data_IF_553577766749
#
_entry.id   IF_553577766749
#
_cell.length_a   1.000
_cell.length_b   1.000
_cell.length_c   1.000
_cell.angle_alpha   90.00
_cell.angle_beta   90.00
_cell.angle_gamma   90.00
#
_symmetry.space_group_name_H-M   'P 1'
#
loop_
_entity.id
_entity.type
_entity.pdbx_description
1 polymer ?
#
# COMPACT_ATOMS: atom_id res chain seq x y z
N UNK A 1 -6.21 7.58 26.11
CA UNK A 1 -7.65 6.59 25.86
C UNK A 1 -7.09 4.89 25.75
N UNK A 2 -7.07 4.77 26.91
CA UNK A 2 -6.60 2.89 27.34
C UNK A 2 -7.66 2.10 26.49
N UNK A 3 -6.88 0.97 25.82
CA UNK A 3 -7.57 -0.09 25.38
C UNK A 3 -7.29 -1.53 25.83
N UNK A 4 -8.26 -2.86 26.23
CA UNK A 4 -7.48 -3.56 26.51
C UNK A 4 -8.22 -4.69 25.17
N UNK A 5 -6.50 -5.42 24.67
CA UNK A 5 -6.55 -6.12 23.55
C UNK A 5 -6.28 -7.89 24.00
N UNK A 6 -7.66 -8.52 23.76
CA UNK A 6 -7.81 -9.89 23.46
C UNK A 6 -7.41 -10.40 21.86
N UNK A 7 -6.32 -11.33 21.95
CA UNK A 7 -6.17 -11.86 20.35
C UNK A 7 -7.03 -13.09 20.50
N UNK A 8 -8.32 -13.39 19.39
CA UNK A 8 -8.74 -14.38 19.83
C UNK A 8 -8.54 -15.10 17.96
N UNK A 9 -8.17 -16.13 17.73
CA UNK A 9 -8.54 -16.59 16.49
C UNK A 9 -9.88 -17.10 16.69
N UNK A 10 -10.52 -16.83 15.69
CA UNK A 10 -12.05 -16.72 15.22
C UNK A 10 -12.36 -17.59 14.50
N UNK A 11 -13.04 -19.06 14.25
CA UNK A 11 -12.93 -20.02 12.98
C UNK A 11 -13.73 -19.43 11.74
N UNK A 12 -14.72 -18.35 12.21
CA UNK A 12 -15.71 -18.25 10.97
C UNK A 12 -15.27 -17.89 9.80
N UNK A 13 -13.73 -16.93 9.70
CA UNK A 13 -13.81 -15.97 8.78
C UNK A 13 -11.82 -16.36 8.46
N UNK A 14 -11.45 -17.19 9.09
CA UNK A 14 -10.09 -17.07 9.53
C UNK A 14 -9.38 -15.98 9.17
N UNK A 15 -9.71 -14.86 10.00
CA UNK A 15 -9.59 -14.00 10.37
C UNK A 15 -8.92 -13.28 11.68
N UNK A 16 -7.79 -13.12 12.34
CA UNK A 16 -7.60 -12.66 13.52
C UNK A 16 -8.14 -11.80 13.73
N UNK A 17 -9.11 -11.80 15.04
CA UNK A 17 -9.59 -10.70 15.63
C UNK A 17 -9.13 -10.08 16.34
N UNK A 18 -8.65 -9.08 17.16
CA UNK A 18 -7.95 -7.94 18.07
C UNK A 18 -9.70 -7.54 18.48
N UNK A 19 -10.18 -8.13 19.95
CA UNK A 19 -11.05 -7.82 20.79
C UNK A 19 -10.93 -6.61 21.15
N UNK A 20 -10.89 -5.17 21.22
CA UNK A 20 -10.80 -4.24 21.93
C UNK A 20 -11.77 -4.12 22.89
N UNK A 21 -11.34 -3.46 24.35
CA UNK A 21 -12.30 -2.96 25.06
C UNK A 21 -12.10 -1.44 25.31
N UNK A 22 -12.85 -0.69 25.27
CA UNK A 22 -12.87 1.16 25.39
C UNK A 22 -13.25 1.00 26.81
N UNK A 23 -12.64 2.40 27.06
CA UNK A 23 -12.61 2.98 28.81
C UNK A 23 -14.07 2.49 29.34
N UNK A 24 -14.96 3.35 28.37
CA UNK A 24 -16.23 3.41 28.63
C UNK A 24 -16.91 1.79 28.39
N UNK A 25 -15.91 0.28 28.35
CA UNK A 25 -16.84 -0.58 28.53
C UNK A 25 -17.54 -1.32 27.42
N UNK A 26 -17.02 -0.50 26.42
CA UNK A 26 -17.72 -0.95 24.70
C UNK A 26 -16.24 -1.94 24.36
N UNK A 27 -17.16 -3.32 24.04
CA UNK A 27 -16.14 -4.16 22.95
C UNK A 27 -16.25 -3.79 21.79
N UNK A 28 -15.03 -3.94 20.93
CA UNK A 28 -14.98 -3.95 19.78
C UNK A 28 -14.20 -4.79 19.21
N UNK A 29 -14.76 -6.26 18.28
CA UNK A 29 -13.85 -6.79 17.76
C UNK A 29 -13.91 -6.30 16.14
N UNK A 30 -12.49 -6.01 16.20
CA UNK A 30 -11.47 -5.30 15.31
C UNK A 30 -10.88 -6.43 14.27
N UNK A 31 -10.41 -6.49 13.14
CA UNK A 31 -9.51 -7.02 12.59
C UNK A 31 -8.25 -6.81 12.93
N UNK A 32 -7.06 -7.53 12.86
CA UNK A 32 -5.57 -6.92 13.42
C UNK A 32 -4.93 -6.23 12.89
N UNK A 33 -5.58 -6.16 11.70
CA UNK A 33 -4.94 -5.37 10.39
C UNK A 33 -5.72 -3.67 10.35
N UNK A 34 -6.81 -3.73 11.22
CA UNK A 34 -8.12 -2.53 11.77
C UNK A 34 -7.73 -1.35 12.68
N UNK A 35 -7.26 -2.44 13.73
CA UNK A 35 -6.13 -1.75 15.05
C UNK A 35 -5.87 -0.17 14.74
N UNK A 36 -6.87 0.56 15.61
CA UNK A 36 -6.02 2.00 15.65
C UNK A 36 -5.14 2.57 16.34
N UNK A 37 -4.08 2.53 16.29
CA UNK A 37 -3.05 2.97 16.98
C UNK A 37 -2.94 4.42 16.82
N UNK A 38 -3.93 4.94 17.89
CA UNK A 38 -4.21 6.61 18.08
C UNK A 38 -2.71 6.72 19.25
N UNK A 39 -2.00 7.73 18.44
CA UNK A 39 -1.05 8.46 19.33
C UNK A 39 -1.43 10.05 18.80
N UNK A 40 -1.46 10.35 20.23
CA UNK A 40 -1.55 12.03 20.75
C UNK A 40 -0.43 12.73 20.73
N UNK A 41 0.58 11.72 20.66
CA UNK A 41 2.06 12.68 20.87
C UNK A 41 2.84 12.96 19.23
N UNK A 42 3.84 14.18 19.45
CA UNK A 42 4.58 14.36 18.01
C UNK A 42 5.08 12.82 18.00
N UNK A 43 4.85 12.33 16.20
CA UNK A 43 5.72 11.55 15.94
C UNK A 43 6.47 11.28 14.78
N UNK A 44 7.93 11.45 15.58
CA UNK A 44 8.92 11.20 13.93
C UNK A 44 8.78 10.37 13.01
N UNK A 45 9.59 11.12 12.02
CA UNK A 45 9.58 9.91 10.52
C UNK A 45 10.21 9.80 10.27
N UNK A 46 10.81 8.33 10.28
CA UNK A 46 12.27 7.71 9.92
C UNK A 46 12.25 7.12 8.89
N UNK A 47 13.48 7.54 7.66
CA UNK A 47 13.37 6.06 6.46
C UNK A 47 14.89 5.78 7.04
N UNK A 48 15.18 4.14 7.04
CA UNK A 48 16.09 3.49 7.61
C UNK A 48 16.01 2.16 6.32
N UNK A 49 16.91 1.63 6.80
CA UNK A 49 17.42 0.29 5.86
C UNK A 49 17.38 -0.38 6.78
N UNK A 50 16.85 -1.52 6.43
CA UNK A 50 16.39 -2.61 8.03
C UNK A 50 17.67 -3.93 7.10
N UNK A 51 18.49 -4.55 7.74
CA UNK A 51 19.23 -5.80 7.14
C UNK A 51 18.34 -7.05 7.92
N UNK A 52 18.14 -8.22 7.62
CA UNK A 52 17.90 -9.26 7.63
C UNK A 52 18.78 -9.64 9.15
N UNK A 53 19.56 -9.54 9.48
CA UNK A 53 20.56 -9.55 10.64
C UNK A 53 19.63 -9.25 12.08
N UNK A 54 18.87 -10.17 12.42
CA UNK A 54 18.10 -9.70 13.46
C UNK A 54 19.00 -9.37 15.04
N UNK A 55 18.70 -8.34 15.83
CA UNK A 55 19.49 -8.49 16.98
C UNK A 55 18.77 -8.98 18.11
N UNK A 56 17.48 -9.62 18.47
CA UNK A 56 17.27 -9.75 19.33
C UNK A 56 15.43 -10.38 18.79
N UNK A 57 14.64 -11.22 19.89
CA UNK A 57 13.17 -11.40 19.48
C UNK A 57 12.56 -11.13 20.77
N UNK A 58 12.39 -10.00 21.42
CA UNK A 58 12.22 -9.17 22.85
C UNK A 58 10.62 -9.47 23.40
N UNK A 59 10.63 -9.92 24.59
CA UNK A 59 9.02 -9.55 25.20
C UNK A 59 8.71 -8.24 24.33
N UNK A 60 7.17 -7.89 24.07
CA UNK A 60 7.03 -6.74 23.18
C UNK A 60 6.87 -6.06 24.74
N UNK A 61 6.57 -6.71 26.01
CA UNK A 61 6.27 -5.41 26.96
C UNK A 61 7.38 -4.47 27.34
N UNK A 62 8.25 -4.10 27.41
CA UNK A 62 9.71 -3.40 27.43
C UNK A 62 9.11 -2.28 26.14
N UNK A 63 8.56 -2.97 25.26
CA UNK A 63 8.21 -1.47 23.97
C UNK A 63 6.97 -0.99 24.34
N UNK A 64 5.80 -1.74 25.42
CA UNK A 64 4.62 -1.48 25.68
C UNK A 64 4.87 -0.08 26.95
N UNK A 65 5.78 -0.39 27.79
CA UNK A 65 6.30 0.43 28.54
C UNK A 65 6.48 1.86 28.04
N UNK A 66 7.66 1.61 27.26
CA UNK A 66 8.40 2.74 26.36
C UNK A 66 7.23 3.96 25.58
N UNK A 67 6.55 3.24 24.87
CA UNK A 67 5.35 3.81 24.61
C UNK A 67 3.75 4.34 25.31
N UNK A 68 4.12 3.68 26.43
CA UNK A 68 3.32 4.23 27.70
C UNK A 68 1.74 3.59 27.41
N UNK A 69 1.31 1.95 26.51
CA UNK A 69 0.35 1.24 25.99
C UNK A 69 0.37 0.12 27.21
N UNK A 70 0.69 0.20 28.28
CA UNK A 70 0.91 -0.88 29.35
C UNK A 70 -0.96 -1.34 29.82
N UNK A 71 -1.73 -0.87 28.89
CA UNK A 71 -3.08 -1.71 28.93
C UNK A 71 -3.06 -2.35 27.64
N UNK A 72 -2.39 -2.76 26.66
CA UNK A 72 -2.47 -3.63 25.87
C UNK A 72 -1.98 -4.83 26.26
N UNK A 73 -2.16 -6.12 25.49
CA UNK A 73 -1.77 -7.23 25.83
C UNK A 73 -0.28 -7.63 25.53
N UNK A 74 0.90 -8.12 26.12
CA UNK A 74 1.75 -8.08 26.04
C UNK A 74 1.81 -10.04 25.23
N UNK A 75 0.99 -10.63 25.88
CA UNK A 75 0.97 -12.15 25.35
C UNK A 75 0.73 -12.59 23.80
N UNK A 76 1.79 -13.11 23.28
CA UNK A 76 2.27 -13.62 22.17
C UNK A 76 2.24 -12.86 20.73
N UNK A 77 3.30 -11.85 21.03
CA UNK A 77 3.85 -10.83 20.20
C UNK A 77 5.19 -10.46 20.33
N UNK A 78 5.22 -10.55 19.59
CA UNK A 78 7.29 -10.52 19.93
C UNK A 78 7.82 -8.93 18.74
N UNK A 79 8.56 -9.12 19.81
CA UNK A 79 9.44 -7.30 19.29
C UNK A 79 10.62 -7.67 18.64
N UNK A 80 10.73 -7.23 17.30
CA UNK A 80 12.15 -7.24 16.66
C UNK A 80 13.00 -6.27 16.66
N UNK A 81 14.08 -5.95 17.04
CA UNK A 81 15.46 -5.04 17.63
C UNK A 81 16.14 -4.84 16.06
N UNK A 82 16.80 -3.79 15.41
CA UNK A 82 17.55 -3.69 14.39
C UNK A 82 18.41 -2.42 14.65
N UNK A 83 19.34 -2.55 14.73
CA UNK A 83 20.60 -1.65 14.86
C UNK A 83 21.05 -0.88 13.08
N UNK A 84 20.66 0.38 13.42
CA UNK A 84 20.59 1.28 12.56
C UNK A 84 21.80 2.49 12.21
N UNK A 85 21.97 3.10 11.23
CA UNK A 85 23.10 4.43 11.80
C UNK A 85 21.81 5.26 12.14
N UNK A 86 20.80 4.96 12.44
CA UNK A 86 20.21 6.53 13.29
C UNK A 86 20.00 5.70 14.61
N UNK A 87 20.33 4.28 15.44
CA UNK A 87 19.90 3.78 16.37
C UNK A 87 19.06 2.80 16.56
N UNK A 88 18.66 1.95 17.43
CA UNK A 88 18.10 1.32 17.78
C UNK A 88 17.03 1.44 17.20
N UNK A 89 15.95 0.27 16.42
CA UNK A 89 15.07 0.49 15.69
C UNK A 89 13.96 -0.79 16.51
N UNK A 90 13.18 -0.42 17.44
CA UNK A 90 12.01 -1.47 17.86
C UNK A 90 11.02 -1.72 16.67
N UNK A 91 10.75 -2.55 16.60
CA UNK A 91 9.45 -2.72 15.19
C UNK A 91 8.41 -4.26 16.13
N UNK A 92 7.07 -4.06 16.44
CA UNK A 92 6.74 -5.19 16.80
C UNK A 92 6.36 -6.18 15.65
N UNK A 93 6.13 -6.95 16.13
CA UNK A 93 5.74 -8.21 14.79
C UNK A 93 4.54 -7.95 14.06
N UNK A 94 3.51 -7.31 14.91
CA UNK A 94 2.47 -7.02 13.62
C UNK A 94 2.78 -6.47 12.66
N UNK A 95 3.35 -5.14 12.95
CA UNK A 95 3.79 -3.97 12.18
C UNK A 95 4.49 -4.53 11.31
N UNK A 96 5.47 -5.53 11.02
CA UNK A 96 6.60 -6.30 10.47
C UNK A 96 5.82 -7.27 9.70
N UNK A 97 5.26 -7.78 9.83
CA UNK A 97 4.19 -9.34 9.76
C UNK A 97 3.07 -7.97 8.09
N UNK A 98 2.51 -7.05 9.11
CA UNK A 98 2.08 -6.27 8.06
C UNK A 98 2.23 -5.46 6.68
N UNK A 99 3.60 -5.10 7.40
CA UNK A 99 4.37 -3.76 6.11
C UNK A 99 5.10 -5.16 4.94
N UNK A 100 5.22 -6.26 5.69
CA UNK A 100 5.63 -7.34 4.31
C UNK A 100 4.53 -7.93 3.70
N UNK A 101 3.63 -8.34 4.32
CA UNK A 101 2.99 -9.23 4.22
C UNK A 101 1.36 -9.09 3.88
N UNK A 102 0.14 -8.46 4.95
CA UNK A 102 -0.44 -7.92 4.78
C UNK A 102 -1.04 -6.48 4.24
N UNK A 103 -0.51 -6.53 2.92
CA UNK A 103 -0.42 -5.16 2.41
C UNK A 103 -1.89 -5.02 2.13
N UNK A 104 -2.66 -5.80 1.78
CA UNK A 104 -3.93 -6.18 1.22
C UNK A 104 -4.87 -7.22 1.56
N UNK A 105 -6.15 -6.94 2.33
CA UNK A 105 -6.97 -7.56 3.35
C UNK A 105 -7.53 -9.37 3.03
N UNK A 106 -7.76 -9.31 1.75
CA UNK A 106 -7.68 -10.91 1.33
C UNK A 106 -5.93 -11.68 1.35
N UNK A 107 -5.10 -11.10 0.77
CA UNK A 107 -3.81 -11.94 1.58
C UNK A 107 -3.72 -12.09 3.07
N UNK A 108 -3.96 -11.17 3.97
CA UNK A 108 -3.82 -11.07 5.30
C UNK A 108 -4.42 -12.41 5.77
N UNK A 109 -5.23 -13.03 5.15
CA UNK A 109 -6.73 -14.40 5.62
C UNK A 109 -5.89 -15.51 5.38
N UNK A 110 -4.91 -15.22 4.33
CA UNK A 110 -3.62 -16.45 3.74
C UNK A 110 -2.58 -16.54 4.75
N UNK A 111 -2.41 -16.08 5.54
CA UNK A 111 -1.66 -15.67 6.30
C UNK A 111 -1.51 -16.76 7.39
N UNK A 112 -2.76 -16.65 7.65
CA UNK A 112 -2.86 -17.89 9.24
C UNK A 112 -3.28 -19.28 8.35
N UNK A 113 -3.07 -19.82 7.24
CA UNK A 113 -3.78 -21.35 6.77
C UNK A 113 -2.34 -21.69 6.50
N UNK A 114 -2.41 -23.12 6.29
CA UNK A 114 -1.12 -23.70 5.42
C UNK A 114 -1.16 -23.83 4.19
N UNK A 115 -1.10 -22.32 3.40
CA UNK A 115 -1.19 -22.69 2.07
C UNK A 115 0.08 -21.80 1.74
N UNK A 116 1.00 -22.14 0.82
CA UNK A 116 2.30 -21.81 0.63
C UNK A 116 1.65 -21.05 -0.86
N UNK A 117 3.34 -19.87 -0.90
CA UNK A 117 2.64 -18.70 -1.58
C UNK A 117 2.78 -19.20 -3.07
N UNK A 118 3.47 -20.01 -3.59
CA UNK A 118 3.05 -21.05 -5.00
C UNK A 118 1.84 -21.38 -5.18
N UNK A 119 0.95 -21.99 -4.31
CA UNK A 119 -0.36 -22.31 -4.52
C UNK A 119 -1.42 -21.11 -5.35
N UNK A 120 -0.61 -19.69 -5.26
CA UNK A 120 -1.67 -18.33 -5.78
C UNK A 120 -0.65 -17.96 -6.63
N UNK A 121 0.59 -17.67 -6.64
CA UNK A 121 1.59 -17.15 -7.67
C UNK A 121 2.75 -18.01 -7.73
N UNK A 122 3.22 -17.88 -9.38
CA UNK A 122 4.57 -18.78 -9.65
C UNK A 122 5.10 -17.69 -10.87
N UNK A 123 6.42 -17.71 -10.20
CA UNK A 123 7.66 -16.51 -11.22
C UNK A 123 7.30 -17.02 -12.08
N UNK A 124 7.58 -16.13 -13.13
CA UNK A 124 7.79 -16.52 -14.73
C UNK A 124 9.17 -16.52 -15.01
N UNK A 125 9.69 -17.80 -15.63
CA UNK A 125 11.41 -17.79 -15.84
C UNK A 125 11.98 -17.60 -17.06
N UNK A 126 10.94 -17.13 -17.98
CA UNK A 126 11.44 -17.02 -19.09
C UNK A 126 11.55 -15.02 -19.35
N UNK A 127 11.14 -14.47 -18.71
CA UNK A 127 11.37 -12.77 -18.67
C UNK A 127 12.39 -12.61 -17.77
N UNK A 128 13.25 -10.99 -17.52
CA UNK A 128 14.16 -10.88 -16.81
C UNK A 128 12.90 -9.47 -15.85
N UNK A 129 11.86 -9.21 -16.37
CA UNK A 129 11.01 -8.52 -15.63
C UNK A 129 10.32 -9.04 -14.36
N UNK A 130 10.62 -10.03 -13.87
CA UNK A 130 10.24 -10.48 -12.38
C UNK A 130 8.48 -10.09 -12.36
N UNK A 131 8.17 -11.26 -13.60
CA UNK A 131 6.65 -11.75 -13.70
C UNK A 131 5.96 -12.70 -12.71
N UNK A 132 4.89 -12.61 -12.86
CA UNK A 132 4.43 -13.41 -11.92
C UNK A 132 2.77 -14.32 -13.11
N UNK A 133 2.55 -15.83 -12.49
CA UNK A 133 1.04 -16.03 -12.93
C UNK A 133 -0.06 -16.40 -11.88
N UNK A 134 -0.77 -16.82 -12.11
CA UNK A 134 -1.55 -16.95 -11.23
C UNK A 134 -2.32 -18.51 -11.19
N UNK A 135 -1.90 -19.15 -10.92
CA UNK A 135 -2.81 -20.86 -11.17
C UNK A 135 -3.68 -20.66 -11.25
N UNK A 136 -4.50 -20.44 -10.08
CA UNK A 136 -5.99 -20.36 -10.05
C UNK A 136 -6.28 -18.53 -9.91
N UNK A 137 -6.61 -18.78 -11.62
CA UNK A 137 -7.24 -17.01 -11.43
C UNK A 137 -8.37 -16.51 -10.82
N UNK A 138 -9.21 -17.54 -10.14
CA UNK A 138 -10.79 -17.70 -9.65
C UNK A 138 -10.22 -16.80 -8.53
N UNK A 139 -9.38 -16.68 -7.35
CA UNK A 139 -8.94 -16.51 -6.29
C UNK A 139 -8.69 -15.03 -6.58
N UNK A 140 -8.16 -14.55 -8.07
CA UNK A 140 -7.80 -13.23 -7.96
C UNK A 140 -8.13 -12.27 -9.14
N UNK A 141 -9.43 -12.82 -9.77
CA UNK A 141 -9.95 -12.19 -11.33
C UNK A 141 -10.97 -11.03 -10.35
N UNK A 142 -11.20 -10.96 -9.23
CA UNK A 142 -12.30 -9.85 -8.74
C UNK A 142 -11.91 -8.97 -7.99
N UNK A 143 -10.69 -8.92 -7.35
CA UNK A 143 -10.32 -8.16 -6.48
C UNK A 143 -8.52 -6.87 -6.55
N UNK A 144 -7.70 -7.82 -7.48
CA UNK A 144 -6.99 -7.57 -7.54
C UNK A 144 -6.30 -6.55 -8.61
N UNK A 145 -7.14 -6.01 -9.47
CA UNK A 145 -6.79 -5.57 -10.65
C UNK A 145 -6.14 -4.19 -10.42
N UNK A 146 -4.47 -4.04 -10.70
CA UNK A 146 -3.90 -3.04 -11.31
C UNK A 146 -3.45 -2.13 -10.13
N UNK A 147 -3.21 -2.38 -8.95
CA UNK A 147 -2.25 -2.08 -7.55
C UNK A 147 -0.92 -2.77 -8.40
N UNK A 148 0.11 -2.21 -9.08
CA UNK A 148 1.74 -2.61 -9.29
C UNK A 148 2.41 -2.81 -7.77
N UNK A 149 1.90 -1.99 -7.03
CA UNK A 149 2.40 -2.37 -5.76
C UNK A 149 2.40 -3.58 -5.50
N UNK A 150 1.33 -4.19 -5.29
CA UNK A 150 0.94 -5.58 -4.96
C UNK A 150 1.50 -6.67 -5.25
N UNK A 151 0.85 -6.45 -7.04
CA UNK A 151 2.16 -7.88 -8.40
C UNK A 151 3.19 -7.15 -7.53
N UNK A 152 3.81 -6.68 -7.55
CA UNK A 152 5.39 -6.54 -7.04
C UNK A 152 6.22 -6.93 -5.60
N UNK A 153 5.29 -6.96 -4.87
CA UNK A 153 5.46 -7.82 -3.77
C UNK A 153 5.49 -9.15 -3.66
N UNK A 154 4.12 -9.82 -4.36
CA UNK A 154 3.78 -11.10 -4.85
C UNK A 154 4.88 -11.71 -5.75
N UNK A 155 5.32 -10.56 -6.76
CA UNK A 155 6.81 -11.32 -7.29
C UNK A 155 7.77 -11.29 -6.82
N UNK A 156 8.13 -10.33 -6.02
CA UNK A 156 9.15 -10.96 -4.44
C UNK A 156 9.09 -11.83 -4.05
N UNK A 157 7.95 -12.00 -3.08
CA UNK A 157 7.35 -13.35 -2.49
C UNK A 157 7.40 -14.85 -3.98
N UNK A 158 7.20 -14.95 -4.82
CA UNK A 158 7.22 -16.02 -5.73
C UNK A 158 8.50 -16.17 -6.13
N UNK A 159 9.35 -15.13 -6.32
CA UNK A 159 10.97 -15.46 -6.87
C UNK A 159 12.17 -15.87 -5.28
N UNK A 160 11.77 -15.29 -4.07
CA UNK A 160 12.72 -15.57 -3.20
C UNK A 160 12.50 -15.95 -2.28
N UNK A 161 13.51 -17.01 -2.07
CA UNK A 161 13.12 -18.29 -1.43
C UNK A 161 12.92 -18.41 0.47
N UNK A 162 13.62 -17.48 0.75
CA UNK A 162 13.77 -16.87 2.05
C UNK A 162 12.23 -15.84 2.49
N UNK A 163 11.78 -15.27 1.34
CA UNK A 163 10.52 -14.53 1.41
C UNK A 163 9.32 -15.61 1.73
N UNK A 164 9.43 -16.53 0.76
CA UNK A 164 8.12 -17.89 1.02
C UNK A 164 8.62 -18.70 2.75
N UNK A 165 9.99 -18.64 2.84
CA UNK A 165 10.22 -19.51 4.24
C UNK A 165 9.04 -18.49 5.58
N UNK A 166 9.26 -16.52 5.25
CA UNK A 166 9.30 -16.01 5.83
C UNK A 166 7.35 -15.92 5.89
N UNK A 167 7.15 -16.35 4.95
CA UNK A 167 5.82 -16.18 4.88
C UNK A 167 4.99 -17.33 5.90
N UNK A 168 5.56 -18.51 5.37
CA UNK A 168 5.18 -19.70 5.94
C UNK A 168 5.62 -19.63 7.75
N UNK A 169 6.35 -18.77 8.28
CA UNK A 169 6.77 -18.65 9.29
C UNK A 169 5.36 -17.71 10.57
N UNK A 170 4.78 -17.13 9.55
CA UNK A 170 3.63 -16.56 10.27
C UNK A 170 2.78 -17.68 10.98
N UNK A 171 2.28 -18.79 9.93
CA UNK A 171 1.45 -19.79 10.46
C UNK A 171 1.91 -20.63 11.38
N UNK A 172 2.75 -20.86 11.21
CA UNK A 172 3.65 -21.90 12.21
C UNK A 172 4.22 -21.57 13.69
N UNK A 173 4.26 -19.59 13.74
CA UNK A 173 4.45 -18.73 15.12
C UNK A 173 2.76 -18.94 15.43
N UNK A 174 1.74 -19.02 14.58
CA UNK A 174 0.81 -18.57 15.11
C UNK A 174 0.26 -19.50 15.61
N UNK A 175 0.20 -20.84 14.78
CA UNK A 175 -0.41 -22.59 15.92
C UNK A 175 0.52 -22.36 17.56
N UNK A 176 1.52 -22.10 17.64
CA UNK A 176 2.29 -21.57 18.90
C UNK A 176 1.89 -20.94 19.19
N UNK A 177 0.61 -20.03 19.34
CA UNK A 177 0.02 -18.54 19.80
C UNK A 177 1.06 -17.36 19.69
N UNK A 178 1.87 -17.28 19.10
CA UNK A 178 2.66 -16.00 18.97
C UNK A 178 2.47 -15.57 17.53
N UNK A 179 2.19 -14.09 17.74
CA UNK A 179 2.68 -13.14 16.18
C UNK A 179 3.48 -12.38 16.01
N UNK A 180 4.56 -13.77 15.16
CA UNK A 180 5.68 -13.60 14.84
C UNK A 180 5.71 -14.00 13.43
N UNK A 181 7.49 -13.28 12.93
CA UNK A 181 7.68 -13.41 11.62
C UNK A 181 9.25 -13.73 11.62
N UNK A 182 9.89 -15.09 10.98
CA UNK A 182 11.02 -14.62 10.18
C UNK A 182 11.29 -13.40 9.42
N UNK A 183 12.23 -12.96 9.52
CA UNK A 183 12.77 -11.99 8.61
C UNK A 183 13.34 -12.43 6.79
N UNK A 184 12.94 -11.94 6.50
CA UNK A 184 13.37 -12.62 4.62
C UNK A 184 14.79 -11.77 5.11
N UNK A 185 15.90 -12.59 3.92
CA UNK A 185 16.96 -12.29 3.57
C UNK A 185 17.00 -11.17 2.38
N UNK A 186 17.63 -9.97 3.08
CA UNK A 186 17.35 -8.79 2.27
C UNK A 186 17.97 -7.36 3.17
N UNK A 187 17.59 -6.10 2.26
CA UNK A 187 17.81 -4.98 2.68
C UNK A 187 16.77 -4.34 1.98
N UNK A 188 15.63 -3.90 3.40
CA UNK A 188 14.95 -3.61 3.03
C UNK A 188 14.74 -2.28 3.61
N UNK A 189 14.32 -1.00 2.38
CA UNK A 189 14.31 0.22 2.42
C UNK A 189 13.10 0.81 3.18
N UNK A 190 12.58 1.35 3.92
CA UNK A 190 11.08 1.50 5.08
C UNK A 190 11.17 2.70 5.47
N UNK A 191 9.98 3.37 5.38
CA UNK A 191 9.44 4.27 6.45
C UNK A 191 8.78 3.86 7.77
N UNK A 192 9.35 4.52 8.25
CA UNK A 192 8.76 4.73 9.83
C UNK A 192 8.21 5.57 10.48
N UNK A 193 7.12 5.47 11.18
CA UNK A 193 6.67 6.66 12.38
C UNK A 193 6.78 6.12 13.75
N UNK A 194 6.79 6.78 14.63
CA UNK A 194 7.31 6.24 16.18
C UNK A 194 7.67 7.61 16.91
N UNK A 195 8.39 7.27 17.99
CA UNK A 195 8.67 7.75 18.77
C UNK A 195 9.88 7.31 19.64
N UNK A 196 10.87 8.40 20.11
CA UNK A 196 11.96 7.73 20.08
C UNK A 196 12.25 8.16 21.93
N UNK A 197 12.62 7.37 22.46
CA UNK A 197 12.57 7.31 23.84
C UNK A 197 14.06 6.34 24.42
N UNK A 198 14.72 7.20 25.48
CA UNK A 198 15.77 6.79 25.83
C UNK A 198 16.78 6.66 24.16
N UNK A 199 17.12 7.05 23.54
CA UNK A 199 17.62 6.88 22.38
C UNK A 199 16.96 5.44 21.41
N UNK A 200 16.09 4.93 21.79
CA UNK A 200 15.72 3.92 20.96
C UNK A 200 14.44 4.66 20.30
N UNK A 201 14.36 3.38 19.30
CA UNK A 201 12.82 4.19 18.29
C UNK A 201 11.84 3.47 17.83
N UNK A 202 10.84 3.25 18.68
CA UNK A 202 10.00 2.55 19.06
C UNK A 202 8.97 3.12 17.81
N UNK A 203 8.85 2.23 16.66
CA UNK A 203 8.06 2.11 15.61
C UNK A 203 6.27 1.96 15.98
N UNK A 204 5.79 2.26 15.72
CA UNK A 204 4.31 2.63 15.80
C UNK A 204 3.30 1.86 14.21
N UNK A 205 4.19 2.84 13.20
CA UNK A 205 3.57 2.38 11.58
C UNK A 205 4.61 2.40 11.00
N UNK A 206 4.72 1.25 9.82
CA UNK A 206 5.84 0.85 9.11
C UNK A 206 5.35 0.95 7.69
N UNK A 207 5.83 1.32 6.93
CA UNK A 207 5.81 1.03 5.08
C UNK A 207 7.41 0.55 4.73
N UNK A 208 7.40 -0.26 3.83
CA UNK A 208 8.75 -1.19 2.94
C UNK A 208 8.15 -0.71 1.40
N UNK A 209 9.10 0.20 1.01
CA UNK A 209 9.11 0.51 -0.30
C UNK A 209 9.82 -0.26 -1.27
N UNK A 210 10.66 -0.67 -0.86
CA UNK A 210 11.42 -1.51 -1.65
C UNK A 210 12.60 -2.50 -0.92
N UNK A 211 12.75 -3.78 -1.42
CA UNK A 211 13.67 -5.04 -1.38
C UNK A 211 14.59 -5.09 -2.00
N UNK A 212 15.67 -5.50 -1.92
CA UNK A 212 16.68 -6.14 -2.26
C UNK A 212 17.41 -7.00 -1.67
N UNK A 213 17.47 -8.06 -2.81
CA UNK A 213 17.71 -9.56 -2.29
C UNK A 213 18.29 -10.57 -3.22
N UNK A 214 19.54 -11.28 -3.15
CA UNK A 214 20.35 -12.20 -3.64
C UNK A 214 19.80 -13.61 -3.90
N UNK A 215 18.29 -14.01 -3.00
CA UNK A 215 18.42 -15.15 -2.72
C UNK A 215 16.94 -15.18 -3.75
N UNK A 216 17.12 -15.19 -5.64
CA UNK A 216 16.25 -14.94 -6.14
C UNK A 216 15.83 -16.01 -7.24
N UNK A 217 15.33 -16.58 -7.27
CA UNK A 217 15.11 -17.99 -8.40
C UNK A 217 14.80 -17.52 -9.42
N UNK A 218 15.86 -17.22 -10.55
CA UNK A 218 15.63 -16.22 -12.18
C UNK A 218 16.79 -17.36 -12.46
N UNK A 219 16.50 -17.80 -14.31
CA UNK A 219 17.11 -18.30 -14.72
C UNK A 219 18.77 -18.08 -14.32
N UNK A 220 19.22 -16.48 -14.60
CA UNK A 220 20.22 -15.89 -13.93
C UNK A 220 20.37 -15.79 -12.57
N UNK A 221 20.55 -17.13 -12.18
CA UNK A 221 20.85 -17.49 -10.42
C UNK A 221 22.50 -16.14 -10.05
N UNK A 222 22.35 -16.09 -9.13
CA UNK A 222 23.46 -15.22 -8.10
C UNK A 222 23.37 -13.24 -8.70
N UNK A 223 21.98 -12.82 -9.21
CA UNK A 223 21.29 -11.70 -9.26
C UNK A 223 21.25 -10.70 -8.50
N UNK A 224 21.44 -9.89 -7.74
CA UNK A 224 20.85 -8.74 -6.50
C UNK A 224 19.66 -8.12 -7.31
N UNK A 225 18.42 -8.60 -6.70
CA UNK A 225 17.25 -8.08 -7.74
C UNK A 225 16.74 -7.22 -6.96
N UNK A 226 15.97 -5.91 -7.27
CA UNK A 226 15.38 -5.09 -6.22
C UNK A 226 13.73 -4.90 -6.80
N UNK A 227 13.01 -5.40 -5.90
CA UNK A 227 11.40 -5.11 -5.87
C UNK A 227 11.10 -3.49 -5.45
N UNK A 228 10.53 -2.91 -6.09
CA UNK A 228 10.13 -1.17 -5.77
C UNK A 228 8.49 -1.45 -5.43
N UNK A 229 8.09 -1.68 -4.19
CA UNK A 229 6.63 -1.61 -3.76
C UNK A 229 5.81 -0.19 -3.92
N UNK A 230 6.75 0.77 -4.26
CA UNK A 230 6.14 2.09 -4.46
C UNK A 230 6.74 2.51 -5.71
N UNK A 231 6.45 2.68 -6.90
CA UNK A 231 6.30 3.90 -7.84
C UNK A 231 6.45 5.16 -7.09
N UNK A 232 6.72 5.68 -6.17
CA UNK A 232 7.05 6.97 -6.24
C UNK A 232 6.07 7.75 -7.12
N UNK A 233 5.05 8.41 -7.20
CA UNK A 233 5.45 9.59 -8.41
C UNK A 233 6.24 10.67 -8.21
N UNK A 234 6.94 11.07 -8.56
CA UNK A 234 8.18 11.47 -8.48
C UNK A 234 7.80 13.04 -7.84
N UNK A 235 8.33 13.94 -6.94
CA UNK A 235 7.74 14.93 -6.59
C UNK A 235 7.38 15.90 -7.88
N UNK A 236 5.71 15.83 -7.64
CA UNK A 236 4.98 16.47 -8.94
C UNK A 236 5.36 17.69 -8.47
N UNK A 237 6.46 18.32 -9.61
CA UNK A 237 7.31 19.86 -9.78
C UNK A 237 5.80 20.44 -10.18
N UNK A 238 4.84 21.27 -9.07
CA UNK A 238 3.87 21.83 -9.69
C UNK A 238 4.10 23.40 -10.92
N UNK A 239 5.60 23.57 -10.53
CA UNK A 239 6.36 24.91 -11.39
C UNK A 239 6.78 24.17 -12.45
N UNK A 240 6.75 23.32 -13.16
CA UNK A 240 7.33 22.13 -14.03
C UNK A 240 6.57 22.40 -15.11
N UNK A 241 4.83 22.05 -14.91
CA UNK A 241 4.19 21.10 -15.91
C UNK A 241 3.23 22.71 -16.40
N UNK A 242 3.93 22.22 -17.74
CA UNK A 242 3.17 23.41 -18.76
C UNK A 242 1.40 22.97 -18.92
N UNK A 243 0.98 23.49 -18.56
CA UNK A 243 -0.93 23.24 -18.68
C UNK A 243 -0.99 23.66 -20.49
N UNK A 244 -0.65 22.75 -20.77
CA UNK A 244 -1.19 22.58 -22.78
C UNK A 244 -2.08 22.55 -22.55
N UNK A 245 -3.37 23.68 -23.10
CA UNK A 245 -4.29 23.78 -23.03
C UNK A 245 -4.75 22.43 -24.13
N UNK A 246 -6.07 22.29 -23.97
CA UNK A 246 -6.81 21.21 -24.89
C UNK A 246 -7.08 21.87 -26.18
N UNK A 247 -6.60 21.71 -27.21
CA UNK A 247 -6.80 21.95 -28.48
C UNK A 247 -8.49 21.92 -28.56
N UNK A 248 -8.84 23.26 -29.42
CA UNK A 248 -10.67 23.47 -30.12
C UNK A 248 -11.57 22.31 -30.46
N UNK A 249 -10.83 21.86 -31.18
CA UNK A 249 -11.02 20.12 -31.91
C UNK A 249 -11.16 19.08 -31.34
N UNK A 250 -10.00 18.97 -30.03
CA UNK A 250 -10.44 18.07 -28.88
C UNK A 250 -11.59 18.46 -28.26
N UNK A 251 -11.55 19.66 -27.85
CA UNK A 251 -12.64 19.95 -26.92
C UNK A 251 -13.77 19.77 -27.16
N UNK A 252 -14.13 20.10 -28.71
CA UNK A 252 -15.23 19.58 -29.49
C UNK A 252 -15.81 17.86 -29.42
N UNK A 253 -14.72 17.47 -30.07
CA UNK A 253 -14.61 15.81 -29.62
C UNK A 253 -15.22 15.18 -28.46
N UNK A 254 -14.73 15.77 -27.76
CA UNK A 254 -14.72 15.09 -25.98
C UNK A 254 -15.83 15.74 -25.62
N UNK A 255 -16.24 16.66 -25.68
CA UNK A 255 -17.50 17.51 -25.30
C UNK A 255 -18.66 16.83 -26.07
N UNK A 256 -19.07 16.58 -26.89
CA UNK A 256 -19.92 15.78 -28.10
C UNK A 256 -19.69 14.16 -27.29
N UNK A 257 -18.83 13.69 -26.97
CA UNK A 257 -18.80 12.23 -27.06
C UNK A 257 -19.06 12.02 -25.54
N UNK A 258 -18.87 13.28 -24.53
CA UNK A 258 -19.41 13.20 -22.66
C UNK A 258 -21.02 13.46 -23.13
N UNK A 259 -21.35 14.62 -23.76
CA UNK A 259 -22.96 14.63 -24.14
C UNK A 259 -24.01 13.61 -24.59
N UNK A 260 -23.34 12.90 -25.48
CA UNK A 260 -23.76 11.54 -26.68
C UNK A 260 -23.97 10.37 -25.36
N UNK A 261 -22.86 10.20 -24.53
CA UNK A 261 -22.82 8.97 -23.07
C UNK A 261 -23.56 10.09 -22.05
N UNK A 262 -24.43 11.08 -21.90
CA UNK A 262 -24.72 11.51 -20.71
C UNK A 262 -23.79 11.75 -19.90
N UNK A 263 -22.29 12.04 -19.86
CA UNK A 263 -21.64 12.27 -19.03
C UNK A 263 -21.60 13.80 -18.40
N UNK A 264 -22.23 14.57 -18.94
CA UNK A 264 -22.49 15.71 -19.08
C UNK A 264 -24.28 16.11 -19.27
N UNK A 265 -24.52 16.71 -17.62
CA UNK A 265 -25.70 17.57 -18.12
C UNK A 265 -26.19 18.31 -19.03
N UNK A 266 -27.73 17.92 -19.87
CA UNK A 266 -27.90 18.34 -20.49
C UNK A 266 -28.22 19.79 -21.18
N UNK A 267 -28.45 20.75 -19.50
CA UNK A 267 -29.23 21.70 -19.75
C UNK A 267 -28.13 22.59 -18.81
N UNK A 268 -27.25 23.56 -19.33
CA UNK A 268 -26.68 24.85 -18.52
C UNK A 268 -26.42 25.81 -20.27
N UNK A 269 -26.79 27.14 -19.62
CA UNK A 269 -26.51 28.00 -20.40
C UNK A 269 -24.26 27.82 -20.65
N UNK A 270 -24.14 28.68 -22.43
CA UNK A 270 -23.43 28.31 -22.96
C UNK A 270 -21.99 28.61 -22.94
N UNK A 271 -22.41 30.25 -21.74
CA UNK A 271 -20.64 30.81 -21.70
C UNK A 271 -19.81 29.72 -20.59
N UNK A 272 -20.36 29.67 -19.73
CA UNK A 272 -19.73 29.77 -18.63
C UNK A 272 -19.27 27.85 -18.36
N UNK A 273 -20.08 26.93 -18.60
CA UNK A 273 -20.12 25.39 -18.57
C UNK A 273 -18.86 24.96 -19.29
N UNK A 274 -19.03 25.55 -20.28
CA UNK A 274 -17.67 25.52 -21.65
C UNK A 274 -16.05 25.59 -21.21
N UNK A 275 -15.77 26.81 -20.94
CA UNK A 275 -14.68 27.16 -19.54
C UNK A 275 -14.26 26.68 -18.77
N UNK A 276 -15.31 25.85 -17.70
CA UNK A 276 -15.41 25.02 -16.41
C UNK A 276 -14.94 23.99 -17.12
N UNK A 277 -15.31 23.30 -18.24
CA UNK A 277 -15.24 21.99 -18.66
C UNK A 277 -14.19 22.07 -19.63
N UNK A 278 -13.93 22.59 -19.85
CA UNK A 278 -12.41 23.46 -20.64
C UNK A 278 -11.19 23.02 -19.63
N UNK A 279 -11.02 23.65 -18.37
CA UNK A 279 -10.04 23.76 -17.29
C UNK A 279 -10.38 22.19 -16.27
N UNK A 280 -11.27 21.72 -16.64
CA UNK A 280 -11.56 20.06 -15.89
C UNK A 280 -11.09 19.30 -17.02
N UNK A 281 -10.90 19.54 -17.81
CA UNK A 281 -10.35 18.98 -19.52
C UNK A 281 -8.63 18.80 -19.28
N UNK A 282 -8.34 19.86 -18.74
CA UNK A 282 -7.01 20.41 -18.91
C UNK A 282 -6.34 19.50 -17.53
N UNK A 283 -7.05 19.42 -16.86
CA UNK A 283 -6.76 18.88 -15.17
C UNK A 283 -6.47 17.64 -15.85
N UNK A 284 -7.32 16.85 -16.34
CA UNK A 284 -7.80 15.34 -16.32
C UNK A 284 -6.69 14.97 -17.56
N UNK A 285 -6.67 15.71 -18.43
CA UNK A 285 -5.34 15.50 -19.34
C UNK A 285 -4.20 15.15 -18.33
N UNK A 286 -3.54 16.62 -17.34
CA UNK A 286 -2.04 16.64 -17.03
C UNK A 286 -2.09 15.34 -15.83
N UNK A 287 -3.65 15.29 -15.34
CA UNK A 287 -3.22 13.81 -14.40
C UNK A 287 -3.11 12.20 -15.13
N UNK A 288 -3.45 12.50 -16.17
CA UNK A 288 -3.33 11.39 -17.38
C UNK A 288 -2.07 11.06 -18.00
N UNK A 289 -1.61 12.42 -17.67
CA UNK A 289 0.25 12.42 -18.53
C UNK A 289 1.29 12.36 -17.47
N UNK A 290 0.63 13.01 -16.01
CA UNK A 290 1.40 12.91 -15.03
C UNK A 290 0.81 11.72 -13.76
N UNK A 291 1.50 11.05 -12.92
CA UNK A 291 0.71 10.25 -12.15
C UNK A 291 1.38 10.92 -10.37
N UNK A 292 0.32 11.83 -10.61
CA UNK A 292 0.35 12.68 -9.25
C UNK A 292 -0.94 12.37 -8.84
N UNK A 293 -0.84 13.14 -7.34
CA UNK A 293 -2.25 13.36 -6.67
C UNK A 293 -2.98 14.48 -7.07
N UNK A 294 -4.52 13.81 -7.21
CA UNK A 294 -5.31 15.49 -7.14
C UNK A 294 -5.11 16.61 -6.74
N UNK A 295 -5.16 16.52 -5.35
CA UNK A 295 -4.47 17.90 -4.72
C UNK A 295 -2.76 18.54 -5.09
N UNK A 296 -2.17 17.70 -5.68
CA UNK A 296 -1.08 18.54 -6.22
C UNK A 296 -1.33 18.76 -7.54
N UNK A 297 -2.12 18.86 -8.34
CA UNK A 297 -2.35 19.50 -9.64
C UNK A 297 -2.19 21.11 -9.60
N UNK A 298 -1.99 21.66 -10.50
CA UNK A 298 -1.82 23.24 -10.75
C UNK A 298 -3.62 23.89 -10.65
N UNK A 299 -3.74 24.47 -9.90
CA UNK A 299 -5.14 25.58 -10.20
C UNK A 299 -6.36 25.52 -8.50
N UNK A 300 -7.12 25.74 -8.67
CA UNK A 300 -7.94 26.06 -7.79
C UNK A 300 -8.30 24.89 -7.40
N UNK A 301 -8.89 24.73 -6.15
CA UNK A 301 -9.04 23.50 -5.08
C UNK A 301 -10.26 23.25 -5.41
N UNK A 302 -11.53 24.07 -5.92
CA UNK A 302 -13.00 23.78 -6.22
C UNK A 302 -12.75 23.19 -7.95
N UNK A 303 -12.22 23.92 -8.79
CA UNK A 303 -11.60 23.39 -10.12
C UNK A 303 -10.65 21.73 -9.89
N UNK A 304 -9.64 21.72 -9.08
CA UNK A 304 -9.58 19.97 -8.68
C UNK A 304 -10.47 18.74 -8.42
N UNK A 305 -11.20 19.74 -7.66
CA UNK A 305 -12.57 18.60 -6.93
C UNK A 305 -13.34 18.44 -8.06
N UNK A 306 -13.63 19.25 -9.13
CA UNK A 306 -14.69 19.22 -10.25
C UNK A 306 -13.75 18.30 -11.03
N UNK A 307 -12.76 18.30 -11.33
CA UNK A 307 -11.81 17.38 -12.42
C UNK A 307 -12.03 16.25 -12.16
N UNK A 308 -11.62 15.82 -10.71
CA UNK A 308 -11.38 14.62 -9.70
C UNK A 308 -13.10 13.85 -10.18
N UNK A 309 -14.28 14.62 -9.45
CA UNK A 309 -14.91 14.28 -9.79
C UNK A 309 -15.57 13.80 -11.55
N UNK A 310 -15.63 14.91 -12.18
CA UNK A 310 -15.83 14.36 -13.77
C UNK A 310 -14.79 12.65 -14.08
N UNK A 311 -13.58 12.60 -13.16
CA UNK A 311 -12.66 11.78 -14.08
C UNK A 311 -13.32 10.52 -13.41
N UNK A 312 -13.68 10.51 -11.76
CA UNK A 312 -14.52 9.45 -11.28
C UNK A 312 -15.48 8.92 -12.01
N UNK A 313 -16.61 10.06 -12.36
CA UNK A 313 -17.69 9.64 -13.16
C UNK A 313 -17.26 8.73 -14.41
N UNK A 314 -16.60 8.96 -15.26
CA UNK A 314 -16.13 9.10 -16.34
C UNK A 314 -15.23 7.25 -16.36
N UNK A 315 -14.76 7.23 -15.26
CA UNK A 315 -14.32 6.08 -15.39
C UNK A 315 -15.26 4.59 -14.21
N UNK A 316 -16.33 4.74 -13.99
CA UNK A 316 -17.37 4.59 -13.30
C UNK A 316 -17.95 4.07 -14.89
N UNK A 317 -18.65 5.12 -15.14
CA UNK A 317 -18.97 4.50 -16.66
C UNK A 317 -18.56 3.93 -17.95
N UNK A 318 -17.35 3.79 -17.38
CA UNK A 318 -16.38 3.12 -18.27
C UNK A 318 -16.04 3.74 -19.72
N UNK A 319 -15.82 4.83 -19.66
CA UNK A 319 -15.56 5.72 -20.66
C UNK A 319 -14.36 6.59 -20.27
N UNK A 320 -13.51 6.33 -19.60
CA UNK A 320 -12.22 6.68 -19.49
C UNK A 320 -11.25 6.63 -20.43
N UNK A 321 -11.28 5.28 -21.19
CA UNK A 321 -10.35 5.11 -22.33
C UNK A 321 -10.38 5.40 -23.47
N UNK A 322 -11.98 6.28 -24.20
CA UNK A 322 -12.88 6.95 -25.10
C UNK A 322 -11.79 8.51 -24.81
N UNK A 323 -12.15 8.68 -23.13
CA UNK A 323 -11.51 10.12 -23.43
C UNK A 323 -10.15 10.42 -23.06
N UNK A 324 -9.50 9.26 -22.60
CA UNK A 324 -8.14 9.40 -22.54
C UNK A 324 -7.78 9.54 -23.86
N UNK A 325 -7.85 8.46 -25.14
CA UNK A 325 -7.83 8.27 -26.04
C UNK A 325 -8.03 10.00 -26.87
N UNK A 326 -8.82 10.34 -26.56
CA UNK A 326 -9.46 11.85 -27.59
C UNK A 326 -8.13 12.76 -26.84
N UNK A 327 -7.91 12.75 -25.65
CA UNK A 327 -7.49 13.96 -24.98
C UNK A 327 -5.52 13.49 -25.05
N UNK A 328 -5.32 12.28 -25.51
CA UNK A 328 -3.92 12.23 -25.44
C UNK A 328 -3.19 11.74 -27.16
N UNK A 329 -4.53 11.53 -27.91
CA UNK A 329 -3.63 11.02 -29.32
C UNK A 329 -4.16 12.22 -30.07
N UNK A 330 -4.30 13.58 -30.10
CA UNK A 330 -4.82 14.91 -30.17
C UNK A 330 -3.25 15.33 -30.80
N UNK A 331 -2.00 14.67 -30.31
CA UNK A 331 -0.69 15.64 -29.89
C UNK A 331 -0.85 15.64 -31.81
N UNK A 332 -0.51 17.13 -32.17
CA UNK A 332 0.59 17.12 -33.44
C UNK A 332 2.11 16.91 -33.36
N UNK A 333 3.38 16.37 -33.82
CA UNK A 333 4.55 15.67 -33.43
C UNK A 333 5.05 16.89 -32.92
#
# INVERSE_FOLDING_TARGET
>A
MSWVTHLSPTAADGAFLCNTLSVDGVRKTLPVHEMPFVLSDRQESLKVVLRSKLHGVDDISQYLDLMRWNSLPTGGQTLHTFDTSKGDVWIPSQLLVQALFAFNVPLAKLLFRPIPVECFCAPVLEDSDNQITFPDRALFRQNYKRDSSVLQRLAWMAHSRSAQRAWGSVFRNALDGRLDCTMPEGEFEVSVRGKRVHGIFCVARMTIFKVTCDDIYTREHNTTQTFAFRKRAEPFDRNSVPIREVLDSTFIEVREHLLKNQALPEHGKATGDDARLRRNLNLIRTKLVHPCKWPQLPGHHRDVASAFSLYTRLRRANHLEDVKRLLLEAQPG
#
